data_IF_029433196891
#
_entry.id   IF_029433196891
#
_cell.length_a   1.000
_cell.length_b   1.000
_cell.length_c   1.000
_cell.angle_alpha   90.00
_cell.angle_beta   90.00
_cell.angle_gamma   90.00
#
_symmetry.space_group_name_H-M   'P 1'
#
loop_
_entity.id
_entity.type
_entity.pdbx_description
1 polymer ?
#
# COMPACT_ATOMS: atom_id res chain seq x y z
N UNK A 1 -6.81 9.12 5.57
CA UNK A 1 -6.25 9.37 4.68
C UNK A 1 -4.81 10.31 5.02
N UNK A 2 -5.06 11.93 5.42
CA UNK A 2 -4.19 12.93 5.41
C UNK A 2 -3.70 12.48 6.92
N UNK A 3 -4.77 12.91 7.95
CA UNK A 3 -4.26 13.00 9.16
C UNK A 3 -4.27 11.27 10.23
N UNK A 4 -4.54 10.44 9.54
CA UNK A 4 -4.16 9.21 9.70
C UNK A 4 -2.92 8.57 9.47
N UNK A 5 -2.06 9.31 7.92
CA UNK A 5 -1.23 8.90 7.71
C UNK A 5 -0.20 9.97 8.75
N UNK A 6 -0.14 11.07 8.87
CA UNK A 6 0.86 11.83 10.21
C UNK A 6 1.21 10.84 11.19
N UNK A 7 -0.02 10.56 11.78
CA UNK A 7 -0.89 9.78 13.22
C UNK A 7 -0.06 8.56 13.26
N UNK A 8 0.04 7.68 12.19
CA UNK A 8 0.70 6.07 12.01
C UNK A 8 2.22 6.49 12.08
N UNK A 9 2.34 7.27 10.81
CA UNK A 9 3.76 7.33 11.12
C UNK A 9 4.53 8.05 12.29
N UNK A 10 4.17 9.02 12.78
CA UNK A 10 3.96 9.77 14.17
C UNK A 10 4.89 10.85 13.61
N UNK A 11 4.86 11.14 12.64
CA UNK A 11 5.07 12.68 11.55
C UNK A 11 4.36 13.50 11.08
N UNK A 12 4.30 14.30 11.75
CA UNK A 12 3.71 15.67 11.53
C UNK A 12 3.80 16.54 10.39
N UNK A 13 5.05 16.18 9.69
CA UNK A 13 5.52 17.20 8.75
C UNK A 13 5.20 16.47 7.57
N UNK A 14 4.99 14.88 7.59
CA UNK A 14 4.63 14.40 6.15
C UNK A 14 3.54 15.36 5.40
N UNK A 15 3.79 15.66 3.94
CA UNK A 15 3.16 16.59 3.01
C UNK A 15 2.19 15.31 2.76
N UNK A 16 0.55 15.13 2.67
CA UNK A 16 0.05 14.66 1.79
C UNK A 16 -1.37 15.03 1.65
N UNK A 17 -1.64 15.07 0.00
CA UNK A 17 -2.91 15.12 -0.69
C UNK A 17 -3.73 14.03 -0.74
N UNK A 18 -4.56 14.05 -1.05
CA UNK A 18 -5.53 13.40 -1.67
C UNK A 18 -6.97 13.80 -2.50
N UNK A 19 -7.32 12.52 -3.43
CA UNK A 19 -8.13 12.66 -4.18
C UNK A 19 -8.94 11.56 -4.11
N UNK A 20 -10.16 11.03 -3.68
CA UNK A 20 -11.18 10.00 -3.28
C UNK A 20 -12.31 10.17 -3.88
N UNK A 21 -12.59 8.74 -4.94
CA UNK A 21 -13.40 8.91 -6.15
C UNK A 21 -14.09 7.48 -6.19
N UNK A 22 -15.19 7.52 -6.06
CA UNK A 22 -15.87 6.06 -6.17
C UNK A 22 -16.14 5.81 -7.22
N UNK A 23 -15.80 4.61 -8.19
CA UNK A 23 -15.97 3.88 -9.16
C UNK A 23 -17.09 2.71 -9.30
N UNK A 24 -16.92 2.21 -9.91
CA UNK A 24 -18.26 1.20 -10.57
C UNK A 24 -17.73 0.11 -10.03
N UNK A 25 -16.41 -0.31 -8.89
CA UNK A 25 -16.28 -1.56 -8.59
C UNK A 25 -16.80 -2.06 -7.24
N UNK A 26 -17.12 -3.02 -7.02
CA UNK A 26 -17.89 -3.96 -6.13
C UNK A 26 -17.44 -4.01 -4.73
N UNK A 27 -16.11 -4.55 -4.56
CA UNK A 27 -15.04 -4.78 -3.54
C UNK A 27 -13.70 -3.99 -4.12
N UNK A 28 -12.83 -4.01 -2.71
CA UNK A 28 -11.53 -3.64 -3.06
C UNK A 28 -11.55 -2.19 -3.23
N UNK A 29 -10.34 -1.09 -2.92
CA UNK A 29 -9.88 -0.10 -3.44
C UNK A 29 -8.47 -0.24 -3.83
N UNK A 30 -8.57 1.01 -5.17
CA UNK A 30 -7.33 0.89 -5.58
C UNK A 30 -6.84 2.23 -5.90
N UNK A 31 -5.11 2.64 -5.46
CA UNK A 31 -4.65 3.98 -5.71
C UNK A 31 -3.71 4.25 -6.18
N UNK A 32 -3.63 4.82 -7.02
CA UNK A 32 -2.50 5.65 -7.47
C UNK A 32 -2.16 6.89 -7.01
N UNK A 33 -0.16 5.74 -5.94
CA UNK A 33 0.27 6.63 -5.41
C UNK A 33 1.30 7.12 -5.72
N UNK A 34 1.48 8.24 -5.65
CA UNK A 34 3.09 8.80 -5.36
C UNK A 34 3.71 9.46 -4.60
N UNK A 35 5.15 9.25 -4.11
CA UNK A 35 5.73 9.52 -3.17
C UNK A 35 7.28 9.97 -3.67
N UNK A 36 7.49 10.83 -3.00
CA UNK A 36 8.95 11.38 -2.50
C UNK A 36 9.89 10.81 -1.18
N UNK A 37 10.71 10.46 -1.59
CA UNK A 37 11.74 9.89 -0.35
C UNK A 37 12.67 11.10 0.12
N UNK A 38 13.18 11.28 1.40
CA UNK A 38 13.95 12.06 1.52
C UNK A 38 15.83 11.93 0.99
N UNK A 39 16.24 11.00 0.64
CA UNK A 39 17.22 10.11 -0.16
C UNK A 39 16.97 9.78 -1.47
N UNK A 40 18.16 9.59 -2.46
CA UNK A 40 18.28 8.79 -3.37
C UNK A 40 18.10 7.12 -3.22
N UNK A 41 17.34 6.46 -3.71
CA UNK A 41 17.22 5.21 -3.92
C UNK A 41 17.63 4.30 -5.04
N UNK A 42 17.36 2.79 -4.77
CA UNK A 42 17.77 1.76 -5.95
C UNK A 42 16.06 1.42 -6.10
N UNK A 43 15.86 1.51 -7.27
CA UNK A 43 14.33 0.56 -7.26
C UNK A 43 14.09 -0.76 -7.41
N UNK A 44 15.26 -1.78 -7.66
CA UNK A 44 15.56 -3.13 -6.84
C UNK A 44 15.49 -3.00 -5.74
N UNK A 45 15.78 -2.17 -4.78
CA UNK A 45 16.27 -2.62 -3.35
C UNK A 45 14.84 -2.40 -2.89
N UNK A 46 14.14 -0.97 -3.23
CA UNK A 46 12.56 -0.82 -2.86
C UNK A 46 11.93 -1.48 -3.36
N UNK A 47 11.90 -2.61 -4.09
CA UNK A 47 10.94 -3.34 -4.86
C UNK A 47 11.43 -4.78 -3.46
N UNK A 48 12.48 -5.17 -3.69
CA UNK A 48 12.87 -6.13 -2.98
C UNK A 48 12.39 -5.97 -1.10
N UNK A 49 12.63 -5.12 -0.61
CA UNK A 49 12.01 -4.79 0.69
C UNK A 49 10.46 -4.70 0.81
N UNK A 50 10.01 -4.23 -0.51
CA UNK A 50 7.92 -4.48 -0.36
C UNK A 50 7.99 -5.85 -0.35
N UNK A 51 8.76 -7.25 -1.48
CA UNK A 51 8.48 -8.46 -1.36
C UNK A 51 8.62 -9.36 0.12
N UNK A 52 9.96 -8.66 0.96
CA UNK A 52 10.33 -9.20 2.47
C UNK A 52 9.13 -8.54 2.96
N UNK A 53 8.33 -7.68 2.65
CA UNK A 53 6.98 -7.03 3.62
C UNK A 53 6.36 -7.93 3.84
N UNK A 54 5.78 -8.05 5.05
CA UNK A 54 4.55 -9.50 5.55
C UNK A 54 3.31 -8.95 5.41
N UNK A 55 2.52 -9.10 4.63
CA UNK A 55 1.33 -8.67 4.53
C UNK A 55 1.42 -7.88 3.40
N UNK A 56 2.36 -7.73 2.55
CA UNK A 56 2.65 -7.10 1.13
C UNK A 56 2.69 -7.97 0.32
N UNK A 57 2.14 -8.56 -1.17
CA UNK A 57 2.73 -8.97 -2.56
C UNK A 57 2.99 -7.84 -3.48
N UNK A 58 4.07 -8.36 -3.96
CA UNK A 58 4.19 -7.86 -5.38
C UNK A 58 3.75 -8.17 -6.58
N UNK A 59 3.26 -7.84 -7.19
CA UNK A 59 2.90 -8.36 -8.71
C UNK A 59 2.99 -7.01 -9.31
N UNK A 60 3.81 -7.13 -10.37
CA UNK A 60 4.52 -6.67 -10.91
C UNK A 60 5.21 -7.33 -11.97
N UNK A 61 4.81 -7.40 -12.89
CA UNK A 61 5.69 -7.69 -14.58
C UNK A 61 4.64 -7.16 -15.79
N UNK A 62 4.78 -5.67 -15.73
CA UNK A 62 4.13 -5.16 -17.02
C UNK A 62 3.76 -6.20 -18.42
N UNK A 63 4.88 -6.87 -18.51
CA UNK A 63 5.18 -7.51 -19.78
C UNK A 63 4.54 -8.55 -20.29
N UNK A 64 4.08 -9.25 -19.14
CA UNK A 64 2.86 -10.00 -19.39
C UNK A 64 1.55 -9.60 -18.54
N UNK A 65 1.30 -8.80 -18.69
CA UNK A 65 0.01 -7.62 -18.31
C UNK A 65 -0.16 -8.19 -16.69
N UNK A 66 0.49 -8.04 -15.67
CA UNK A 66 0.59 -8.60 -14.14
C UNK A 66 0.82 -7.20 -13.61
N UNK A 67 -0.29 -7.02 -13.18
CA UNK A 67 -0.36 -6.10 -11.98
C UNK A 67 -1.56 -6.09 -10.95
N UNK A 68 -1.76 -6.23 -9.82
CA UNK A 68 -3.02 -5.57 -8.74
C UNK A 68 -4.53 -5.41 -9.12
N UNK A 69 -5.18 -5.95 -9.47
CA UNK A 69 -6.62 -5.36 -9.83
C UNK A 69 -7.45 -5.67 -8.60
N UNK A 70 -8.53 -5.13 -8.55
CA UNK A 70 -9.72 -4.83 -7.64
C UNK A 70 -10.36 -6.72 -7.86
N UNK A 71 -10.08 -7.55 -8.80
CA UNK A 71 -11.21 -8.57 -8.76
C UNK A 71 -9.81 -9.86 -8.36
N UNK A 72 -8.66 -9.65 -8.55
CA UNK A 72 -7.64 -10.73 -8.15
C UNK A 72 -7.47 -9.95 -6.85
N UNK A 73 -7.43 -9.00 -6.00
CA UNK A 73 -7.79 -9.26 -4.49
C UNK A 73 -8.98 -8.90 -4.18
N UNK A 74 -9.93 -9.63 -4.39
CA UNK A 74 -10.69 -9.55 -3.41
C UNK A 74 -10.90 -10.83 -2.64
N UNK A 75 -11.19 -11.09 -1.58
CA UNK A 75 -11.47 -11.71 -0.45
C UNK A 75 -9.86 -12.18 0.17
N UNK A 76 -8.86 -11.41 -0.16
CA UNK A 76 -7.51 -11.24 0.42
C UNK A 76 -7.15 -10.99 1.89
N UNK A 77 -6.63 -11.08 2.24
CA UNK A 77 -5.43 -10.16 3.00
C UNK A 77 -4.34 -9.69 3.36
N UNK A 78 -4.19 -9.62 2.24
CA UNK A 78 -2.63 -8.80 1.50
C UNK A 78 -3.17 -7.43 0.78
N UNK A 79 -2.19 -6.29 0.97
CA UNK A 79 -1.99 -5.43 0.11
C UNK A 79 -1.10 -6.05 -1.23
N UNK A 80 -1.86 -5.35 -2.18
CA UNK A 80 -0.96 -5.91 -3.94
C UNK A 80 -0.22 -4.66 -4.38
N UNK A 81 0.59 -4.72 -4.46
CA UNK A 81 1.80 -3.74 -5.50
C UNK A 81 2.22 -4.06 -6.48
N UNK A 82 1.92 -2.86 -7.37
CA UNK A 82 2.68 -3.13 -8.51
C UNK A 82 2.68 -2.01 -9.37
N UNK A 83 2.94 -1.51 -11.02
CA UNK A 83 3.05 -0.51 -11.53
C UNK A 83 4.20 0.27 -10.81
N UNK A 84 5.23 -0.42 -10.92
CA UNK A 84 6.49 0.38 -9.27
C UNK A 84 7.24 1.05 -10.37
N UNK A 85 7.54 2.51 -10.57
CA UNK A 85 8.40 2.89 -11.19
C UNK A 85 9.05 4.62 -10.53
N UNK A 86 10.00 4.82 -11.27
CA UNK A 86 10.39 6.07 -10.75
C UNK A 86 9.72 7.40 -11.38
N UNK A 87 9.62 8.58 -10.72
CA UNK A 87 8.90 9.52 -10.99
C UNK A 87 10.27 10.51 -11.67
N UNK A 88 10.28 10.71 -12.67
CA UNK A 88 11.90 11.74 -13.34
C UNK A 88 11.08 12.62 -13.85
N UNK A 89 9.78 13.58 -12.71
CA UNK A 89 9.64 14.84 -12.47
C UNK A 89 10.20 15.47 -11.19
N UNK A 90 10.50 14.82 -10.38
CA UNK A 90 11.14 14.71 -9.16
C UNK A 90 12.73 14.11 -8.92
N UNK A 91 13.48 14.74 -8.02
CA UNK A 91 14.70 13.84 -7.54
C UNK A 91 14.02 12.29 -7.15
N UNK A 92 13.79 12.26 -5.76
CA UNK A 92 13.46 10.97 -5.20
C UNK A 92 12.22 10.49 -5.30
N UNK A 93 11.50 10.45 -6.43
CA UNK A 93 9.76 9.78 -6.91
C UNK A 93 9.86 8.63 -7.27
N UNK A 94 9.11 8.13 -7.18
CA UNK A 94 8.00 6.78 -7.50
C UNK A 94 6.64 6.86 -7.53
N UNK A 95 6.40 6.33 -8.45
CA UNK A 95 5.15 6.09 -8.96
C UNK A 95 4.55 4.33 -8.38
N UNK A 96 3.40 3.77 -7.87
CA UNK A 96 3.08 2.36 -7.71
C UNK A 96 1.46 2.81 -7.48
N UNK A 97 0.93 1.42 -7.68
CA UNK A 97 -0.21 1.01 -7.41
C UNK A 97 -0.61 0.13 -6.55
N UNK A 98 -1.74 0.49 -5.85
CA UNK A 98 -1.99 -0.44 -4.42
C UNK A 98 -3.60 -0.90 -4.42
N UNK A 99 -3.44 -1.95 -4.75
CA UNK A 99 -4.79 -2.43 -4.39
C UNK A 99 -5.20 -3.37 -3.10
N UNK A 100 -6.47 -3.17 -2.95
CA UNK A 100 -6.54 -4.41 -1.27
C UNK A 100 -7.83 -4.49 -1.04
N UNK A 101 -8.24 -5.30 -0.15
CA UNK A 101 -10.00 -5.87 -0.03
C UNK A 101 -9.87 -4.90 1.08
N UNK A 102 -10.99 -3.76 0.86
CA UNK A 102 -11.47 -3.10 1.72
C UNK A 102 -12.43 -3.50 2.76
N UNK A 103 -12.79 -4.00 3.13
CA UNK A 103 -13.52 -5.17 4.05
C UNK A 103 -12.82 -6.13 4.65
N UNK A 104 -11.85 -6.44 4.39
CA UNK A 104 -10.88 -7.22 5.02
C UNK A 104 -9.86 -6.70 5.63
N UNK A 105 -8.67 -6.65 4.40
CA UNK A 105 -7.45 -5.56 5.00
C UNK A 105 -7.88 -4.40 5.46
N UNK A 106 -8.67 -3.56 5.25
CA UNK A 106 -9.54 -1.99 4.79
C UNK A 106 -9.83 -2.01 6.20
N UNK A 107 -10.20 -3.08 6.75
CA UNK A 107 -11.25 -3.21 8.33
C UNK A 107 -10.57 -4.51 9.09
N UNK A 108 -11.38 -5.80 8.76
CA UNK A 108 -12.13 -6.93 9.43
C UNK A 108 -10.39 -7.54 10.01
N UNK A 109 -9.73 -7.60 8.37
CA UNK A 109 -8.54 -8.05 9.24
C UNK A 109 -7.55 -7.17 10.09
N UNK A 110 -7.47 -6.39 9.49
CA UNK A 110 -6.82 -5.36 10.34
C UNK A 110 -6.92 -5.35 11.61
N UNK A 111 -8.40 -5.69 12.41
CA UNK A 111 -8.91 -5.27 13.35
C UNK A 111 -8.50 -6.47 14.13
N UNK A 112 -8.54 -7.49 13.36
CA UNK A 112 -8.09 -8.80 14.42
C UNK A 112 -6.83 -9.07 14.19
N UNK A 113 -6.22 -8.89 13.72
CA UNK A 113 -4.46 -8.70 13.16
C UNK A 113 -4.50 -8.04 14.68
N UNK A 114 -4.44 -6.74 15.13
CA UNK A 114 -4.14 -5.91 16.37
C UNK A 114 -4.84 -6.36 17.35
N UNK A 115 -5.71 -7.23 17.67
CA UNK A 115 -6.36 -7.99 18.69
C UNK A 115 -5.36 -9.02 19.03
N UNK A 116 -4.81 -9.92 17.73
CA UNK A 116 -3.75 -11.09 18.24
C UNK A 116 -2.56 -10.22 18.34
N UNK A 117 -1.94 -9.30 18.48
CA UNK A 117 -1.19 -8.27 18.47
C UNK A 117 -0.96 -8.24 20.20
N UNK A 118 -2.10 -7.49 20.85
CA UNK A 118 -2.46 -7.46 22.09
C UNK A 118 -2.88 -8.99 22.89
N UNK A 119 -3.01 -9.69 22.42
CA UNK A 119 -2.62 -11.26 22.89
C UNK A 119 -1.14 -11.77 23.02
N UNK A 120 -0.47 -11.37 21.88
CA UNK A 120 1.01 -11.27 21.97
C UNK A 120 1.55 -10.74 22.79
N UNK A 121 1.77 -9.62 23.07
CA UNK A 121 1.94 -8.31 24.02
C UNK A 121 1.70 -8.31 25.13
N UNK A 122 0.55 -9.48 25.88
CA UNK A 122 -0.24 -9.36 27.02
C UNK A 122 -0.60 -8.18 27.58
N UNK A 123 -1.46 -7.61 26.61
CA UNK A 123 -2.02 -6.01 26.66
C UNK A 123 -3.55 -6.53 27.10
N UNK A 124 -3.95 -7.79 27.07
CA UNK A 124 -5.51 -7.94 27.48
C UNK A 124 -5.52 -9.58 28.23
#
# INVERSE_FOLDING_TARGET
MINETMKIFNDYNIKVTATTVRVPVRNCHSESINVEFEKPFELKELVNELKNTKGVVVVDNPNNNEYPTAIDCDGKDEAFVGRIRRDFSIENGINMWVVADNIRKGAATNAVQIAELLLTYNLV
#
